data_IF_628520001925
#
_entry.id   IF_628520001925
#
_cell.length_a   1.000
_cell.length_b   1.000
_cell.length_c   1.000
_cell.angle_alpha   90.00
_cell.angle_beta   90.00
_cell.angle_gamma   90.00
#
_symmetry.space_group_name_H-M   'P 1'
#
loop_
_entity.id
_entity.type
_entity.pdbx_description
1 polymer ?
#
# COMPACT_ATOMS: atom_id res chain seq x y z
N UNK A 1 -7.38 -3.63 -7.35
CA UNK A 1 -6.93 -4.35 -6.71
C UNK A 1 -7.13 -5.11 -5.61
N UNK A 2 -6.73 -6.05 -4.71
CA UNK A 2 -6.87 -6.76 -3.90
C UNK A 2 -6.04 -6.65 -2.65
N UNK A 3 -6.31 -6.44 -1.65
CA UNK A 3 -5.20 -6.42 -0.66
C UNK A 3 -5.67 -7.90 0.42
N UNK A 4 -4.59 -8.03 1.18
CA UNK A 4 -4.63 -9.14 2.37
C UNK A 4 -3.95 -8.81 3.35
N UNK A 5 -3.78 -8.33 4.77
CA UNK A 5 -2.68 -8.49 5.46
C UNK A 5 -3.12 -9.01 6.64
N UNK A 6 -1.86 -9.76 6.70
CA UNK A 6 -1.84 -11.11 7.54
C UNK A 6 -1.34 -10.67 9.11
N UNK A 7 -0.98 -9.45 9.38
CA UNK A 7 -0.22 -8.61 10.68
C UNK A 7 1.26 -8.52 10.59
N UNK A 8 1.80 -7.72 11.40
CA UNK A 8 2.64 -7.24 11.39
C UNK A 8 3.13 -6.29 10.06
N UNK A 9 4.53 -6.18 9.37
CA UNK A 9 4.24 -5.59 7.98
C UNK A 9 4.26 -6.80 6.44
N UNK A 10 3.38 -7.72 6.97
CA UNK A 10 3.44 -8.54 5.83
C UNK A 10 1.98 -9.08 5.43
N UNK A 11 1.45 -8.56 4.03
CA UNK A 11 0.71 -8.37 3.33
C UNK A 11 1.11 -9.61 1.71
N UNK A 12 -0.30 -10.07 1.42
CA UNK A 12 -0.14 -10.20 -0.06
C UNK A 12 -0.97 -9.55 -0.85
N UNK A 13 -0.73 -9.01 -2.20
CA UNK A 13 -1.15 -7.72 -2.26
C UNK A 13 -1.58 -8.62 -3.97
N UNK A 14 -2.66 -8.34 -4.48
CA UNK A 14 -3.17 -8.54 -6.20
C UNK A 14 -3.23 -7.58 -6.87
N UNK A 15 -2.35 -7.09 -7.73
CA UNK A 15 -2.25 -5.40 -8.44
C UNK A 15 -1.41 -6.02 -9.70
N UNK A 16 -2.51 -5.23 -10.70
CA UNK A 16 -1.86 -5.77 -12.14
C UNK A 16 -1.99 -6.94 -13.17
N UNK A 17 -3.02 -7.86 -12.08
CA UNK A 17 -3.09 -9.72 -12.67
C UNK A 17 -1.73 -9.95 -12.03
N UNK A 18 -1.00 -9.44 -11.28
CA UNK A 18 0.36 -9.77 -10.36
C UNK A 18 0.02 -10.12 -8.67
N UNK A 19 1.01 -11.03 -8.32
CA UNK A 19 1.17 -11.28 -6.89
C UNK A 19 2.21 -10.66 -6.29
N UNK A 20 2.37 -9.79 -5.59
CA UNK A 20 3.31 -9.11 -4.71
C UNK A 20 3.15 -9.93 -3.18
N UNK A 21 4.16 -10.42 -2.55
CA UNK A 21 4.47 -10.44 -0.91
C UNK A 21 5.18 -9.34 -0.40
N UNK A 22 4.81 -8.94 0.58
CA UNK A 22 5.58 -7.81 1.14
C UNK A 22 6.03 -8.72 2.62
N UNK A 23 7.08 -8.85 3.12
CA UNK A 23 7.74 -8.48 4.59
C UNK A 23 7.47 -10.22 4.60
N UNK A 24 7.42 -11.62 4.02
CA UNK A 24 6.83 -12.67 4.00
C UNK A 24 7.35 -13.29 5.24
N UNK A 25 8.86 -12.63 6.07
CA UNK A 25 9.72 -13.23 7.12
C UNK A 25 9.17 -13.02 8.80
N UNK A 26 8.51 -11.88 8.53
CA UNK A 26 7.95 -11.19 9.14
C UNK A 26 6.43 -11.88 9.72
N UNK A 27 5.90 -12.90 9.03
CA UNK A 27 4.47 -13.05 9.11
C UNK A 27 4.27 -13.10 10.45
N UNK A 28 3.16 -13.14 11.17
CA UNK A 28 3.07 -13.48 12.54
C UNK A 28 2.60 -15.43 12.35
N UNK A 29 2.74 -15.68 14.01
CA UNK A 29 2.74 -16.43 14.19
C UNK A 29 1.20 -17.79 13.81
N UNK A 30 1.45 -18.91 12.92
CA UNK A 30 0.89 -19.73 12.47
C UNK A 30 0.40 -19.18 10.85
N UNK A 31 0.89 -18.20 10.31
CA UNK A 31 1.43 -18.21 9.10
C UNK A 31 2.53 -18.45 8.18
N UNK A 32 2.48 -19.45 7.22
CA UNK A 32 3.36 -19.75 6.98
C UNK A 32 4.08 -19.10 6.04
N UNK A 33 5.55 -18.67 5.75
CA UNK A 33 5.95 -17.57 4.46
C UNK A 33 6.35 -18.61 3.69
N UNK A 34 6.07 -19.85 3.66
CA UNK A 34 6.24 -20.92 2.41
C UNK A 34 5.22 -20.95 1.73
N UNK A 35 4.03 -20.93 2.67
CA UNK A 35 2.46 -20.83 1.83
C UNK A 35 2.32 -19.55 1.49
N UNK A 36 2.61 -18.55 1.83
CA UNK A 36 2.62 -17.18 1.22
C UNK A 36 3.53 -16.44 0.28
N UNK A 37 4.54 -17.22 0.32
CA UNK A 37 5.51 -17.02 -0.98
C UNK A 37 5.27 -17.60 -2.21
N UNK A 38 4.47 -18.85 -1.91
CA UNK A 38 4.30 -20.15 -3.36
C UNK A 38 2.79 -19.14 -4.06
N UNK A 39 3.45 -18.89 -5.32
CA UNK A 39 2.87 -18.57 -6.92
C UNK A 39 2.95 -16.94 -6.49
N UNK A 40 3.97 -16.51 -5.41
CA UNK A 40 4.57 -14.75 -5.70
C UNK A 40 5.05 -14.15 -6.77
N UNK A 41 4.35 -13.64 -7.93
CA UNK A 41 5.63 -12.81 -8.68
C UNK A 41 6.43 -11.91 -8.27
N UNK A 42 6.30 -11.21 -7.57
CA UNK A 42 7.30 -10.18 -6.99
C UNK A 42 7.42 -10.33 -5.31
N UNK A 43 8.39 -10.60 -4.46
CA UNK A 43 8.72 -11.25 -3.27
C UNK A 43 9.86 -9.52 -2.74
N UNK A 44 9.30 -9.00 -1.96
CA UNK A 44 9.56 -7.91 -1.09
C UNK A 44 9.86 -7.53 -0.11
N UNK A 45 11.65 -8.00 0.65
CA UNK A 45 11.36 -8.77 1.86
C UNK A 45 12.30 -7.34 2.67
N UNK A 46 12.14 -7.27 4.09
CA UNK A 46 12.37 -6.63 4.82
C UNK A 46 11.88 -5.11 4.24
N UNK A 47 10.61 -5.34 4.48
CA UNK A 47 9.76 -3.58 3.58
C UNK A 47 10.39 -2.78 3.04
N UNK A 48 11.24 -3.66 1.96
CA UNK A 48 11.49 -2.48 0.09
C UNK A 48 12.92 -2.04 0.56
N UNK A 49 13.64 -2.46 1.58
CA UNK A 49 14.90 -1.78 1.74
C UNK A 49 15.69 -1.57 0.86
N UNK A 50 15.61 -3.05 0.16
CA UNK A 50 16.19 -2.93 -1.26
C UNK A 50 16.06 -2.63 -2.10
N UNK A 51 14.56 -2.00 -2.60
CA UNK A 51 14.15 -1.54 -3.38
C UNK A 51 14.70 -0.19 -4.08
N UNK A 52 14.69 -0.13 -5.42
CA UNK A 52 14.87 1.42 -6.54
C UNK A 52 14.26 2.35 -5.68
N UNK A 53 14.89 3.58 -4.88
CA UNK A 53 14.62 4.35 -4.78
C UNK A 53 13.64 5.68 -5.73
N UNK A 54 12.71 6.22 -5.11
CA UNK A 54 12.14 7.25 -5.81
C UNK A 54 11.72 8.32 -5.51
N UNK A 55 11.47 9.84 -5.51
CA UNK A 55 11.66 11.15 -5.04
C UNK A 55 9.80 11.25 -5.04
N UNK A 56 9.03 10.89 -4.21
CA UNK A 56 7.67 11.05 -4.31
C UNK A 56 6.81 12.18 -4.73
N UNK A 57 7.83 13.39 -4.15
CA UNK A 57 7.01 14.81 -4.66
C UNK A 57 6.92 15.07 -6.09
N UNK A 58 7.63 14.37 -7.13
CA UNK A 58 8.03 14.18 -8.52
C UNK A 58 7.77 13.39 -9.76
N UNK A 59 7.98 12.28 -8.74
CA UNK A 59 7.37 10.57 -9.26
C UNK A 59 5.74 10.84 -9.72
N UNK A 60 5.53 10.16 -11.22
CA UNK A 60 4.40 9.63 -11.98
C UNK A 60 4.16 8.12 -12.31
N UNK A 61 3.01 7.64 -11.76
CA UNK A 61 2.51 6.38 -12.19
C UNK A 61 2.90 5.96 -13.58
N UNK A 62 3.07 5.28 -13.93
CA UNK A 62 3.17 4.62 -15.56
C UNK A 62 2.02 4.88 -16.13
N UNK A 63 2.27 5.46 -17.38
CA UNK A 63 0.83 5.33 -18.04
C UNK A 63 0.27 4.03 -18.44
N UNK A 64 -1.27 3.79 -18.89
CA UNK A 64 -1.96 2.46 -18.86
C UNK A 64 -0.96 2.43 -20.62
N UNK A 65 -0.72 1.04 -20.88
CA UNK A 65 -0.31 0.87 -21.75
C UNK A 65 -1.43 0.33 -22.80
N UNK A 66 -1.17 0.81 -24.21
CA UNK A 66 -2.63 0.69 -25.09
C UNK A 66 -2.14 -0.75 -25.63
N UNK A 67 -3.53 -1.42 -25.76
CA UNK A 67 -3.26 -2.81 -26.41
C UNK A 67 -2.62 -3.06 -27.42
N UNK A 68 -2.56 -2.13 -28.37
CA UNK A 68 -2.19 -2.30 -29.60
C UNK A 68 -0.21 -1.73 -29.37
N UNK A 69 0.10 -1.11 -28.80
CA UNK A 69 1.52 -0.79 -28.19
C UNK A 69 2.24 -2.41 -27.48
N UNK A 70 1.44 -2.97 -26.83
CA UNK A 70 1.53 -4.31 -26.10
C UNK A 70 2.46 -5.14 -26.79
N UNK A 71 2.59 -5.23 -27.97
CA UNK A 71 3.50 -6.15 -28.56
C UNK A 71 5.14 -6.07 -28.57
N UNK A 72 5.43 -5.33 -28.26
CA UNK A 72 6.95 -4.91 -28.22
C UNK A 72 7.91 -5.31 -26.30
N UNK A 73 6.87 -5.10 -25.79
CA UNK A 73 8.26 -5.34 -24.13
C UNK A 73 7.11 -5.56 -23.05
N UNK A 74 8.15 -5.25 -21.84
CA UNK A 74 8.05 -5.76 -20.73
C UNK A 74 6.75 -4.60 -20.08
N UNK A 75 6.36 -3.39 -20.64
CA UNK A 75 5.76 -2.53 -20.03
C UNK A 75 4.25 -2.87 -19.37
N UNK A 76 4.33 -4.06 -19.11
CA UNK A 76 2.88 -4.42 -17.89
C UNK A 76 3.30 -4.97 -16.76
N UNK A 77 4.01 -4.87 -16.65
CA UNK A 77 4.47 -5.40 -14.85
C UNK A 77 4.61 -5.05 -13.80
N UNK A 78 4.12 -5.08 -12.66
CA UNK A 78 4.03 -4.29 -11.40
C UNK A 78 5.37 -4.33 -10.62
N UNK A 79 5.79 -2.83 -10.72
CA UNK A 79 7.11 -2.31 -10.16
C UNK A 79 6.44 -2.01 -9.24
N UNK A 80 7.86 -2.10 -7.73
CA UNK A 80 7.48 -1.48 -6.42
C UNK A 80 9.27 -0.63 -6.12
N UNK A 81 8.60 0.50 -5.53
CA UNK A 81 9.90 1.51 -5.63
C UNK A 81 9.72 1.77 -3.73
N UNK A 82 11.19 1.90 -3.44
CA UNK A 82 11.34 2.85 -2.09
C UNK A 82 11.07 4.21 -1.97
N UNK A 83 10.21 4.46 -1.44
CA UNK A 83 9.67 6.21 -1.43
C UNK A 83 10.10 6.61 0.07
N UNK A 84 10.93 6.45 0.71
CA UNK A 84 11.65 6.70 2.42
C UNK A 84 11.60 5.42 2.77
N UNK A 85 12.70 5.57 4.01
CA UNK A 85 12.34 5.13 5.08
C UNK A 85 10.91 4.15 5.63
N UNK A 86 10.50 2.96 6.07
CA UNK A 86 9.00 2.80 5.95
C UNK A 86 8.24 2.95 5.11
N UNK A 87 8.42 3.27 4.01
CA UNK A 87 7.90 3.72 2.58
C UNK A 87 7.79 2.92 1.54
N UNK A 88 6.72 2.17 0.62
CA UNK A 88 7.06 1.45 -0.18
C UNK A 88 5.47 1.88 -1.35
N UNK A 89 6.13 1.96 -2.42
CA UNK A 89 5.12 2.44 -3.73
C UNK A 89 5.67 1.29 -4.47
N UNK A 90 3.73 0.88 -5.16
CA UNK A 90 3.91 -0.04 -5.79
C UNK A 90 3.41 0.28 -7.18
N UNK A 91 3.39 -0.16 -8.39
CA UNK A 91 2.84 1.10 -9.88
C UNK A 91 2.62 0.06 -10.24
N UNK A 92 1.25 -0.46 -10.85
CA UNK A 92 0.95 -1.64 -11.94
C UNK A 92 -0.03 -0.73 -13.12
N UNK A 93 0.34 -1.14 -14.35
CA UNK A 93 -0.63 -0.21 -15.00
C UNK A 93 -2.09 -0.98 -14.81
N UNK A 94 -3.10 0.60 -15.05
CA UNK A 94 -4.37 0.60 -15.02
C UNK A 94 -5.08 0.03 -13.64
N UNK A 95 -3.94 0.10 -12.88
CA UNK A 95 -4.41 0.00 -11.64
C UNK A 95 -4.08 1.55 -10.22
N UNK A 96 -5.18 2.08 -9.27
CA UNK A 96 -4.33 3.16 -8.58
C UNK A 96 -3.04 2.66 -8.42
N UNK A 97 -1.93 3.56 -7.93
CA UNK A 97 -0.44 3.28 -7.02
C UNK A 97 -0.93 3.18 -5.80
N UNK A 98 -0.26 1.97 -5.12
CA UNK A 98 -0.34 1.72 -4.03
C UNK A 98 0.77 2.22 -3.13
N UNK A 99 0.27 2.48 -1.83
CA UNK A 99 1.73 3.33 -0.93
C UNK A 99 1.40 2.79 0.24
N UNK A 100 2.45 2.17 1.05
CA UNK A 100 2.66 1.78 1.82
C UNK A 100 3.23 2.23 3.03
N UNK A 101 2.71 2.61 4.31
CA UNK A 101 3.30 3.41 5.34
C UNK A 101 3.66 2.64 6.82
N UNK A 102 4.54 1.94 6.61
CA UNK A 102 4.98 1.50 7.88
C UNK A 102 5.54 2.23 9.61
N UNK A 103 4.91 2.78 10.29
CA UNK A 103 4.93 3.31 11.58
C UNK A 103 5.68 4.46 11.50
N UNK A 104 5.48 5.13 9.88
CA UNK A 104 6.01 6.81 9.11
C UNK A 104 4.62 7.36 9.19
N UNK A 105 5.48 8.73 8.89
CA UNK A 105 4.41 10.20 8.48
C UNK A 105 5.15 9.48 6.98
N UNK A 106 3.18 10.10 5.95
CA UNK A 106 3.50 10.65 4.61
C UNK A 106 5.07 11.48 4.06
N UNK A 107 5.76 10.81 3.71
CA UNK A 107 6.55 11.89 3.00
C UNK A 107 5.94 13.12 2.15
N UNK A 108 6.73 13.60 1.78
CA UNK A 108 6.24 14.67 0.81
C UNK A 108 6.20 14.33 -0.49
N UNK A 109 4.79 14.17 -0.87
CA UNK A 109 4.30 13.63 -2.74
C UNK A 109 3.67 14.59 -3.47
N UNK A 110 3.80 14.54 -4.54
CA UNK A 110 2.84 14.86 -6.02
C UNK A 110 1.41 14.53 -6.14
N UNK A 111 1.13 15.17 -7.23
CA UNK A 111 -0.48 15.12 -7.09
C UNK A 111 -0.88 13.30 -7.59
N UNK A 112 -0.24 12.73 -7.35
CA UNK A 112 -0.53 11.17 -7.88
C UNK A 112 -1.37 10.55 -6.81
N UNK A 113 -1.20 10.88 -5.25
CA UNK A 113 -1.41 10.45 -4.37
C UNK A 113 -3.06 10.60 -3.81
N UNK A 114 -3.69 11.52 -4.50
CA UNK A 114 -5.14 11.87 -4.94
C UNK A 114 -5.81 10.65 -5.47
N UNK A 115 -5.24 10.06 -6.69
CA UNK A 115 -5.51 8.25 -6.95
C UNK A 115 -5.15 7.59 -6.36
N UNK A 116 -3.73 7.61 -5.33
CA UNK A 116 -3.06 6.16 -4.60
C UNK A 116 -4.18 5.64 -3.46
N UNK A 117 -4.20 4.63 -3.50
CA UNK A 117 -4.64 3.22 -2.30
C UNK A 117 -3.47 3.64 -0.57
N UNK A 118 -3.61 4.51 -0.14
CA UNK A 118 -2.52 4.61 0.87
C UNK A 118 -2.95 3.75 2.08
N UNK A 119 -2.21 2.59 2.69
CA UNK A 119 -2.67 1.86 3.55
C UNK A 119 -1.04 2.51 4.73
N UNK A 120 -1.91 2.90 5.85
CA UNK A 120 -1.63 3.10 7.20
C UNK A 120 -1.18 1.75 7.89
N UNK A 121 0.01 1.12 8.63
CA UNK A 121 0.73 0.15 9.38
C UNK A 121 1.02 0.87 10.39
N UNK A 122 0.96 -0.04 11.72
CA UNK A 122 1.66 0.05 12.54
C UNK A 122 0.62 1.02 13.46
N UNK A 123 1.37 1.71 14.41
CA UNK A 123 0.91 2.45 15.90
C UNK A 123 0.73 4.18 15.19
N UNK A 124 -0.08 4.89 15.84
CA UNK A 124 -0.68 5.90 15.94
C UNK A 124 -1.28 6.61 14.74
N UNK A 125 -2.41 5.56 14.48
CA UNK A 125 -2.66 5.59 13.21
C UNK A 125 -3.68 6.68 13.19
N UNK A 126 -4.48 7.48 13.95
CA UNK A 126 -5.14 8.24 13.94
C UNK A 126 -4.62 9.50 13.79
N UNK A 127 -3.51 9.91 14.44
CA UNK A 127 -2.80 11.25 14.20
C UNK A 127 -1.90 11.19 12.95
N UNK A 128 -1.68 9.89 12.37
CA UNK A 128 -0.89 9.44 10.89
C UNK A 128 -2.11 9.50 9.70
N UNK A 129 -3.44 9.75 9.96
CA UNK A 129 -4.50 9.40 9.26
C UNK A 129 -4.71 11.31 9.28
N UNK A 130 -4.81 11.80 10.63
CA UNK A 130 -4.84 13.68 9.79
C UNK A 130 -4.08 14.07 9.55
N UNK A 131 -2.81 13.74 9.49
CA UNK A 131 -1.50 14.40 8.95
C UNK A 131 -1.70 14.11 7.32
N UNK A 132 -1.66 12.36 7.39
CA UNK A 132 -2.30 12.37 5.76
C UNK A 132 -2.98 13.32 5.02
N UNK A 133 -4.51 13.46 5.66
CA UNK A 133 -5.10 14.25 5.08
C UNK A 133 -4.68 15.24 5.10
N UNK A 134 -3.97 16.24 5.51
CA UNK A 134 -3.32 17.46 5.54
C UNK A 134 -2.50 17.62 4.36
N UNK A 135 -1.81 16.83 4.04
CA UNK A 135 -0.79 16.63 3.13
C UNK A 135 -0.93 16.12 1.74
N UNK A 136 -1.99 14.70 1.99
CA UNK A 136 -1.42 14.32 0.49
C UNK A 136 -3.07 14.16 0.06
N UNK A 137 -4.14 14.15 1.34
CA UNK A 137 -5.69 14.10 0.85
C UNK A 137 -6.25 13.20 -0.51
N UNK A 138 -5.64 11.52 0.02
CA UNK A 138 -5.80 10.06 -0.72
C UNK A 138 -7.22 9.74 -0.88
N UNK A 139 -8.06 9.51 -1.46
CA UNK A 139 -9.40 9.20 -1.81
C UNK A 139 -9.76 7.90 -1.05
N UNK A 140 -8.64 6.47 -0.64
CA UNK A 140 -8.92 5.66 0.14
C UNK A 140 -7.59 5.64 0.99
N UNK A 141 -7.94 5.19 2.09
CA UNK A 141 -6.90 4.68 3.24
C UNK A 141 -7.15 3.82 3.78
N UNK A 142 -6.52 2.58 3.88
CA UNK A 142 -6.91 1.45 4.26
C UNK A 142 -5.64 1.41 5.61
N UNK A 143 -5.97 0.91 6.87
CA UNK A 143 -5.85 1.31 8.11
C UNK A 143 -5.26 -0.53 8.77
N UNK A 144 -4.18 -0.86 9.08
CA UNK A 144 -3.79 -1.89 9.95
C UNK A 144 -2.63 -1.69 10.88
N UNK A 145 -3.24 -2.26 11.48
CA UNK A 145 -2.58 -1.77 13.38
C UNK A 145 -3.62 -2.76 14.24
N UNK A 146 -3.69 -2.25 15.69
CA UNK A 146 -4.54 -2.50 16.76
C UNK A 146 -5.71 -2.05 16.25
N UNK A 147 -6.94 -3.36 17.01
CA UNK A 147 -8.44 -2.52 16.43
C UNK A 147 -8.58 -1.46 17.04
N UNK A 148 -8.32 -1.30 18.66
CA UNK A 148 -8.92 0.00 18.97
C UNK A 148 -8.49 1.48 18.52
N UNK A 149 -7.15 0.97 17.58
CA UNK A 149 -6.65 2.49 16.47
C UNK A 149 -7.20 2.60 15.69
N UNK A 150 -7.67 1.25 15.24
CA UNK A 150 -8.79 1.81 14.11
C UNK A 150 -9.69 2.26 14.28
N UNK A 151 -10.69 1.72 15.24
CA UNK A 151 -11.71 2.01 15.65
C UNK A 151 -11.99 3.55 16.11
N UNK A 152 -10.92 3.99 16.67
CA UNK A 152 -10.23 5.62 17.43
C UNK A 152 -10.29 6.33 16.05
N UNK A 153 -9.82 5.98 14.73
CA UNK A 153 -9.33 6.37 13.94
C UNK A 153 -10.84 6.69 12.79
N UNK A 154 -11.60 5.88 12.79
CA UNK A 154 -12.98 5.71 12.17
C UNK A 154 -14.15 7.00 12.99
N UNK A 155 -13.66 6.96 14.12
CA UNK A 155 -14.98 7.71 15.24
C UNK A 155 -14.08 8.98 14.68
N UNK A 156 -13.03 9.51 14.74
CA UNK A 156 -12.73 11.10 14.64
C UNK A 156 -13.10 11.52 13.25
N UNK A 157 -12.87 10.74 11.98
CA UNK A 157 -12.93 11.22 10.70
C UNK A 157 -14.40 11.16 10.14
N UNK A 158 -15.27 10.22 11.31
CA UNK A 158 -16.96 10.74 11.29
C UNK A 158 -17.24 12.22 11.42
N UNK A 159 -16.67 12.89 11.82
CA UNK A 159 -16.81 14.35 12.94
C UNK A 159 -16.05 15.34 12.00
N UNK A 160 -15.16 14.78 11.02
CA UNK A 160 -14.25 15.68 10.05
C UNK A 160 -15.03 16.19 8.56
N UNK A 161 -15.72 14.99 8.25
CA UNK A 161 -15.98 15.08 6.90
C UNK A 161 -15.22 15.16 5.86
N UNK A 162 -14.15 14.19 6.13
CA UNK A 162 -12.70 14.33 5.46
C UNK A 162 -12.57 13.98 4.00
N UNK A 163 -14.06 13.38 3.21
CA UNK A 163 -13.49 13.25 1.91
C UNK A 163 -13.11 11.95 1.21
N UNK A 164 -11.80 11.69 2.76
CA UNK A 164 -11.46 10.32 2.52
C UNK A 164 -12.31 8.85 2.59
N UNK A 165 -12.39 8.42 2.32
CA UNK A 165 -12.73 6.94 2.75
C UNK A 165 -11.60 6.22 3.30
N UNK A 166 -12.19 5.67 4.80
CA UNK A 166 -11.55 4.38 5.12
C UNK A 166 -12.32 3.04 5.07
N UNK A 167 -10.95 2.37 4.90
CA UNK A 167 -10.82 0.68 5.16
C UNK A 167 -10.26 0.25 6.11
N UNK A 168 -10.82 -0.57 7.01
CA UNK A 168 -10.13 -1.85 8.36
C UNK A 168 -9.48 -2.61 7.56
N UNK A 169 -8.44 -3.10 7.43
CA UNK A 169 -7.85 -4.58 7.27
C UNK A 169 -7.92 -5.31 8.45
N UNK A 170 -8.43 -6.06 7.79
CA UNK A 170 -8.79 -7.52 9.37
C UNK A 170 -7.75 -8.61 9.07
N UNK A 171 -6.62 -8.83 9.99
CA UNK A 171 -5.80 -9.94 9.38
C UNK A 171 -6.68 -11.18 8.96
N UNK A 172 -5.95 -11.67 7.96
CA UNK A 172 -6.28 -12.84 6.88
C UNK A 172 -7.17 -12.37 6.00
N UNK A 173 -7.84 -11.72 6.24
CA UNK A 173 -9.01 -10.99 5.43
C UNK A 173 -8.63 -9.97 3.99
N UNK A 174 -9.28 -10.44 2.99
CA UNK A 174 -9.04 -10.11 1.70
C UNK A 174 -9.71 -8.81 1.73
N UNK A 175 -9.42 -7.89 1.17
CA UNK A 175 -10.19 -6.45 1.28
C UNK A 175 -9.87 -5.77 -0.64
N UNK A 176 -11.31 -5.92 -1.25
CA UNK A 176 -10.69 -4.93 -2.65
C UNK A 176 -10.92 -3.62 -2.53
N UNK A 177 -9.83 -2.99 -2.91
CA UNK A 177 -9.72 -1.44 -3.06
C UNK A 177 -9.69 -1.08 -4.25
#
# INVERSE_FOLDING_TARGET
>A
MKLTWFGNSTFRIHIGGQIAIIDADNAPDGVESRELTSGADLLIPDFGRGLSPIEPSIWTPRKPVRLLDALDGTEGHVEAHSAGEGCIVVDAPDEAPLMLLLDRDAPPFGRWTEQAVVVLLGTRLRERTERLQDAARPKLVALAGEGWEIEATFEYLVGQRSGISLIALEPALAVEA
#
